data_IF_212305666552
#
_entry.id   IF_212305666552
#
_cell.length_a   1.000
_cell.length_b   1.000
_cell.length_c   1.000
_cell.angle_alpha   90.00
_cell.angle_beta   90.00
_cell.angle_gamma   90.00
#
_symmetry.space_group_name_H-M   'P 1'
#
loop_
_entity.id
_entity.type
_entity.pdbx_description
1 polymer ?
#
# COMPACT_ATOMS: atom_id res chain seq x y z
N UNK A 1 -2.32 -3.44 -12.49
CA UNK A 1 -1.97 -3.82 -11.27
C UNK A 1 -0.81 -2.08 -11.40
N UNK A 2 0.44 -2.64 -11.50
CA UNK A 2 1.05 -1.25 -12.23
C UNK A 2 0.87 -0.85 -13.30
N UNK A 3 0.50 -0.96 -14.31
CA UNK A 3 -0.24 -0.56 -15.66
C UNK A 3 -1.17 0.57 -15.32
N UNK A 4 -2.01 0.58 -13.81
CA UNK A 4 -2.75 1.28 -13.91
C UNK A 4 -2.53 2.06 -12.83
N UNK A 5 -1.11 2.34 -12.46
CA UNK A 5 -0.03 3.64 -11.74
C UNK A 5 0.38 4.45 -13.26
N UNK A 6 0.56 5.23 -12.89
CA UNK A 6 1.66 6.31 -13.77
C UNK A 6 2.41 5.56 -14.78
N UNK A 7 2.71 5.64 -16.46
CA UNK A 7 3.12 4.89 -16.81
C UNK A 7 5.08 5.25 -16.28
N UNK A 8 5.25 6.30 -15.86
CA UNK A 8 6.94 6.88 -15.03
C UNK A 8 7.05 5.58 -13.68
N UNK A 9 6.19 5.41 -13.42
CA UNK A 9 6.29 4.36 -11.86
C UNK A 9 6.39 2.79 -12.56
N UNK A 10 5.96 2.24 -13.35
CA UNK A 10 6.50 1.52 -14.19
C UNK A 10 7.78 1.44 -14.98
N UNK A 11 8.46 2.69 -15.57
CA UNK A 11 9.63 2.59 -15.77
C UNK A 11 10.30 2.68 -14.73
N UNK A 12 9.93 3.43 -13.57
CA UNK A 12 11.14 2.80 -12.23
C UNK A 12 11.00 1.63 -11.79
N UNK A 13 10.02 1.10 -12.06
CA UNK A 13 10.30 0.02 -11.25
C UNK A 13 11.20 -0.77 -12.36
N UNK A 14 10.24 -0.90 -13.40
CA UNK A 14 11.10 -2.06 -14.86
C UNK A 14 12.69 -1.84 -14.70
N UNK A 15 12.62 -0.01 -14.47
CA UNK A 15 14.68 -0.27 -14.24
C UNK A 15 15.48 -0.61 -13.20
N UNK A 16 14.49 -0.99 -12.26
CA UNK A 16 15.35 -1.27 -11.13
C UNK A 16 14.88 -2.93 -10.63
N UNK A 17 14.00 -3.89 -11.68
CA UNK A 17 13.64 -4.87 -11.94
C UNK A 17 15.02 -5.84 -12.58
N UNK A 18 15.74 -4.23 -13.50
CA UNK A 18 16.87 -4.68 -14.19
C UNK A 18 18.16 -4.57 -13.75
N UNK A 19 18.27 -3.55 -12.74
CA UNK A 19 19.00 -3.47 -12.04
C UNK A 19 20.18 -4.90 -11.30
N UNK A 20 21.32 -5.12 -11.25
CA UNK A 20 22.62 -5.76 -10.64
C UNK A 20 22.63 -5.66 -9.42
N UNK A 21 22.28 -3.82 -9.02
CA UNK A 21 23.38 -3.35 -8.30
C UNK A 21 22.37 -2.16 -7.42
N UNK A 22 22.79 -1.92 -6.27
CA UNK A 22 22.13 -0.73 -6.09
C UNK A 22 21.92 0.57 -6.82
N UNK A 23 21.35 1.25 -7.96
CA UNK A 23 21.37 2.74 -7.96
C UNK A 23 21.47 3.75 -7.67
N UNK A 24 22.29 4.62 -8.14
CA UNK A 24 22.02 6.52 -7.47
C UNK A 24 20.78 6.99 -7.83
N UNK A 25 20.50 7.64 -6.99
CA UNK A 25 18.69 8.52 -7.82
C UNK A 25 19.76 9.05 -9.25
N UNK A 26 20.63 9.54 -9.70
CA UNK A 26 20.97 10.08 -11.27
C UNK A 26 20.95 8.87 -12.03
N UNK A 27 21.30 7.60 -11.49
CA UNK A 27 21.56 6.50 -12.14
C UNK A 27 19.82 6.17 -12.76
N UNK A 28 19.72 6.07 -11.38
CA UNK A 28 18.02 5.61 -11.95
C UNK A 28 16.90 6.76 -12.56
N UNK A 29 17.27 7.92 -12.30
CA UNK A 29 16.56 8.49 -13.39
C UNK A 29 17.11 8.84 -14.80
N UNK A 30 18.66 8.29 -14.81
CA UNK A 30 18.98 8.21 -16.60
C UNK A 30 18.90 6.78 -16.82
N UNK A 31 18.83 6.37 -16.42
CA UNK A 31 17.90 4.65 -16.59
C UNK A 31 16.40 4.70 -16.86
N UNK A 32 15.81 4.93 -16.26
CA UNK A 32 14.66 5.08 -16.14
C UNK A 32 14.18 6.38 -17.18
N UNK A 33 14.71 6.94 -17.87
CA UNK A 33 14.16 8.21 -18.67
C UNK A 33 13.27 8.86 -18.02
N UNK A 34 13.34 9.77 -16.75
CA UNK A 34 12.88 10.39 -15.70
C UNK A 34 13.30 11.01 -15.81
N UNK A 35 13.16 12.76 -15.14
CA UNK A 35 13.89 13.64 -14.20
C UNK A 35 14.42 12.87 -12.71
N UNK A 36 15.20 13.13 -12.05
CA UNK A 36 15.50 12.79 -10.16
C UNK A 36 14.57 13.29 -9.73
N UNK A 37 13.77 14.78 -9.85
CA UNK A 37 12.54 14.96 -8.93
C UNK A 37 11.46 14.04 -8.93
N UNK A 38 11.10 13.66 -10.51
CA UNK A 38 10.12 12.05 -10.56
C UNK A 38 10.50 11.16 -9.24
N UNK A 39 11.70 10.75 -9.49
CA UNK A 39 12.26 9.90 -8.73
C UNK A 39 11.81 10.03 -7.16
N UNK A 40 12.39 11.30 -6.66
CA UNK A 40 11.94 11.99 -5.16
C UNK A 40 10.41 12.03 -5.25
N UNK A 41 9.81 12.01 -5.68
CA UNK A 41 8.29 12.72 -6.01
C UNK A 41 7.45 11.15 -5.96
N UNK A 42 7.92 10.01 -6.36
CA UNK A 42 7.61 8.71 -6.26
C UNK A 42 8.47 8.23 -5.23
N UNK A 43 9.58 8.37 -4.58
CA UNK A 43 9.98 7.53 -3.69
C UNK A 43 9.70 7.19 -2.49
N UNK A 44 8.34 7.81 -1.48
CA UNK A 44 7.91 7.74 -1.01
C UNK A 44 6.55 7.11 -0.51
N UNK A 45 6.03 7.10 -1.74
CA UNK A 45 4.81 6.02 -2.01
C UNK A 45 5.46 4.42 -2.32
N UNK A 46 6.75 5.04 -3.00
CA UNK A 46 7.11 3.38 -3.47
C UNK A 46 7.49 2.42 -2.16
N UNK A 47 8.25 3.43 -1.39
CA UNK A 47 8.61 3.01 -0.05
C UNK A 47 7.76 2.82 1.00
N UNK A 48 6.55 3.15 0.87
CA UNK A 48 5.19 2.70 1.94
C UNK A 48 4.63 1.41 1.29
N UNK A 49 4.96 1.35 0.06
CA UNK A 49 4.26 0.09 -0.52
C UNK A 49 4.86 -1.42 -0.47
N UNK A 50 6.32 -0.36 0.27
CA UNK A 50 7.78 -1.60 0.33
C UNK A 50 8.34 -2.58 -1.00
N UNK A 51 7.70 -1.64 -1.82
CA UNK A 51 8.25 -2.36 -3.49
C UNK A 51 9.78 -1.64 -3.36
N UNK A 52 10.38 -0.65 -3.04
CA UNK A 52 11.94 0.08 -2.98
C UNK A 52 12.09 0.21 -1.40
N UNK A 53 13.73 -0.86 -1.64
CA UNK A 53 14.57 0.14 -0.28
C UNK A 53 15.59 1.33 -1.13
N UNK A 54 15.48 1.96 -0.08
CA UNK A 54 16.47 3.15 -0.35
C UNK A 54 17.66 3.30 0.75
N UNK A 55 18.57 3.39 0.27
CA UNK A 55 19.76 3.23 1.66
C UNK A 55 20.89 3.95 1.29
N UNK A 56 21.76 4.32 2.09
CA UNK A 56 22.89 4.89 2.05
C UNK A 56 23.53 5.07 0.37
N UNK A 57 23.58 3.89 0.29
CA UNK A 57 23.99 3.27 -1.71
C UNK A 57 22.95 3.21 -2.62
N UNK A 58 21.67 4.25 -2.45
CA UNK A 58 20.95 4.76 -3.42
C UNK A 58 19.70 3.20 -3.13
N UNK A 59 18.95 3.03 -4.54
CA UNK A 59 18.04 2.49 -4.80
C UNK A 59 17.88 1.03 -4.79
N UNK A 60 16.96 0.32 -4.58
CA UNK A 60 16.70 -1.24 -5.45
C UNK A 60 15.23 -1.32 -5.14
N UNK A 61 14.76 -2.14 -5.65
CA UNK A 61 14.05 -3.23 -5.06
C UNK A 61 13.41 -4.02 -3.83
N UNK A 62 12.33 -4.27 -3.17
CA UNK A 62 12.71 -5.20 -2.28
C UNK A 62 12.50 -6.57 -2.52
N UNK A 63 13.53 -6.86 -3.50
CA UNK A 63 13.47 -8.35 -4.23
C UNK A 63 15.19 -8.26 -4.18
N UNK A 64 15.61 -9.75 -4.06
CA UNK A 64 16.63 -10.24 -4.98
C UNK A 64 17.11 -9.53 -6.41
N UNK A 65 18.43 -9.03 -6.61
CA UNK A 65 19.36 -9.13 -7.57
C UNK A 65 18.63 -10.25 -8.19
N UNK A 66 18.72 -10.05 -9.90
CA UNK A 66 18.38 -11.22 -10.76
C UNK A 66 20.22 -11.90 -11.04
N UNK A 67 21.17 -11.71 -10.21
CA UNK A 67 22.17 -11.87 -9.58
C UNK A 67 22.79 -13.35 -9.14
N UNK A 68 23.65 -14.17 -9.76
CA UNK A 68 23.99 -15.43 -9.39
C UNK A 68 23.90 -15.16 -7.79
N UNK A 69 24.56 -14.05 -7.17
CA UNK A 69 24.86 -13.67 -5.42
C UNK A 69 23.83 -14.18 -4.93
N UNK A 70 22.76 -13.31 -5.25
CA UNK A 70 21.15 -12.94 -4.41
C UNK A 70 20.41 -13.38 -4.87
N UNK A 71 20.32 -14.04 -5.93
CA UNK A 71 19.32 -15.26 -6.25
C UNK A 71 18.43 -16.42 -4.97
N UNK A 72 19.86 -16.37 -4.06
CA UNK A 72 19.53 -17.09 -3.03
C UNK A 72 19.34 -16.75 -1.66
N UNK A 73 19.21 -15.82 -1.53
CA UNK A 73 19.22 -14.93 -0.58
C UNK A 73 17.83 -14.32 -0.26
N UNK A 74 17.29 -14.32 0.83
CA UNK A 74 15.68 -14.11 1.18
C UNK A 74 15.26 -12.55 1.45
N UNK A 75 15.71 -11.96 -0.06
CA UNK A 75 15.43 -10.64 -0.12
C UNK A 75 13.75 -10.71 -0.76
N UNK A 76 12.89 -10.28 0.56
CA UNK A 76 11.59 -10.01 0.14
C UNK A 76 11.32 -8.59 0.86
N UNK A 77 10.18 -8.36 0.37
CA UNK A 77 9.36 -7.25 0.96
C UNK A 77 9.02 -7.47 2.44
N UNK A 78 9.57 -6.85 3.07
CA UNK A 78 8.85 -6.96 4.90
C UNK A 78 7.79 -7.08 4.71
N UNK A 79 6.43 -6.45 3.77
CA UNK A 79 4.62 -6.43 3.51
C UNK A 79 4.86 -8.06 3.66
N UNK A 80 5.15 -8.91 2.79
CA UNK A 80 5.12 -9.93 2.77
C UNK A 80 5.49 -11.19 3.34
N UNK A 81 6.49 -10.88 4.48
CA UNK A 81 7.68 -11.35 6.01
C UNK A 81 6.59 -11.25 6.97
N UNK A 82 5.88 -10.02 7.40
CA UNK A 82 5.68 -9.58 8.16
C UNK A 82 3.57 -9.86 8.16
N UNK A 83 3.17 -10.75 7.45
CA UNK A 83 1.88 -10.64 6.99
C UNK A 83 1.38 -9.20 7.51
N UNK A 84 1.48 -8.14 6.71
CA UNK A 84 1.22 -7.11 6.80
C UNK A 84 -0.30 -6.40 6.40
N UNK A 85 -1.29 -6.26 7.06
CA UNK A 85 -2.60 -6.00 6.77
C UNK A 85 -2.44 -4.63 5.99
N UNK A 86 -3.67 -4.52 5.49
CA UNK A 86 -4.32 -3.73 4.05
C UNK A 86 -4.37 -2.28 4.82
N UNK A 87 -4.88 -2.53 6.32
CA UNK A 87 -4.66 -1.08 6.72
C UNK A 87 -3.37 -0.33 7.25
N UNK A 88 -2.23 -1.21 7.58
CA UNK A 88 -0.96 -0.71 7.64
C UNK A 88 -0.46 -0.31 6.53
N UNK A 89 -0.89 -0.67 5.91
CA UNK A 89 0.10 -0.43 4.44
C UNK A 89 -0.73 1.18 3.87
N UNK A 90 -2.15 1.14 4.24
CA UNK A 90 -3.10 2.24 4.28
C UNK A 90 -2.36 3.50 4.93
N UNK A 91 -2.32 2.93 6.25
CA UNK A 91 -1.68 3.93 7.26
C UNK A 91 -0.77 5.16 6.54
N UNK A 92 0.75 3.94 6.28
CA UNK A 92 1.97 4.69 5.85
C UNK A 92 1.58 5.02 4.42
N UNK A 93 1.30 4.96 3.67
CA UNK A 93 0.76 5.73 2.31
C UNK A 93 0.00 6.97 2.65
N UNK A 94 -0.87 7.31 3.55
CA UNK A 94 -1.57 7.89 3.59
C UNK A 94 -0.61 9.24 4.61
N UNK A 95 0.23 8.46 5.60
CA UNK A 95 1.13 9.33 6.10
C UNK A 95 2.29 9.95 4.76
N UNK A 96 2.39 9.67 3.92
CA UNK A 96 3.61 10.25 2.93
C UNK A 96 2.60 11.48 2.02
N UNK A 97 1.42 11.69 2.27
CA UNK A 97 0.34 12.36 0.97
C UNK A 97 -0.30 13.21 1.68
N UNK A 98 -0.49 13.04 3.73
CA UNK A 98 -1.76 13.68 4.00
C UNK A 98 -0.69 14.86 4.90
N UNK A 99 -1.00 16.27 4.95
CA UNK A 99 -0.35 16.66 6.26
C UNK A 99 -0.65 16.23 7.58
N UNK A 100 -0.10 16.47 8.52
CA UNK A 100 -0.56 16.22 9.81
C UNK A 100 -2.22 15.99 10.55
N UNK A 101 -2.29 17.81 9.89
CA UNK A 101 -3.61 17.91 10.29
C UNK A 101 -4.69 17.31 9.57
N UNK A 102 -4.29 16.81 8.52
CA UNK A 102 -5.15 16.15 7.92
C UNK A 102 -5.63 14.54 8.40
N UNK A 103 -4.05 14.24 8.54
CA UNK A 103 -4.17 13.09 9.08
C UNK A 103 -4.63 12.18 10.04
N UNK A 104 -4.64 13.60 11.05
CA UNK A 104 -5.80 13.26 12.27
C UNK A 104 -7.10 13.63 11.95
N UNK A 105 -7.26 14.07 11.34
CA UNK A 105 -8.72 14.81 10.82
C UNK A 105 -9.49 13.39 10.92
N UNK A 106 -10.77 13.08 11.47
CA UNK A 106 -11.44 11.46 11.59
C UNK A 106 -12.54 12.01 10.65
N UNK A 107 -12.96 13.30 10.39
CA UNK A 107 -14.06 13.58 9.31
C UNK A 107 -13.04 13.93 7.65
N UNK A 108 -11.63 14.08 7.70
CA UNK A 108 -10.95 14.00 6.77
C UNK A 108 -11.67 13.14 5.58
N UNK A 109 -11.30 12.79 3.81
CA UNK A 109 -11.92 12.04 3.39
C UNK A 109 -11.66 10.58 2.83
N UNK A 110 -10.15 10.66 3.22
CA UNK A 110 -8.72 10.26 3.15
C UNK A 110 -8.37 9.61 4.38
N UNK A 111 -8.10 10.59 5.73
CA UNK A 111 -7.67 9.92 6.99
C UNK A 111 -8.52 9.23 7.49
N UNK A 112 -9.85 9.73 7.29
CA UNK A 112 -10.99 8.65 8.42
C UNK A 112 -10.84 7.43 8.21
N UNK A 113 -10.64 6.99 6.89
CA UNK A 113 -10.38 5.27 6.99
C UNK A 113 -9.79 4.15 7.83
N UNK A 114 -8.77 5.09 8.60
CA UNK A 114 -8.05 4.35 9.72
C UNK A 114 -8.63 4.17 11.03
N UNK A 115 -9.63 5.71 10.95
CA UNK A 115 -10.59 5.63 12.61
C UNK A 115 -11.39 4.71 12.60
N UNK A 116 -12.15 4.20 13.87
CA UNK A 116 -12.78 3.12 14.31
C UNK A 116 -14.18 3.07 13.71
N UNK A 117 -14.39 2.77 12.83
CA UNK A 117 -14.68 1.38 12.27
C UNK A 117 -13.58 1.32 11.32
N UNK A 118 -11.87 1.00 11.17
CA UNK A 118 -11.08 1.19 9.96
C UNK A 118 -11.85 0.73 8.82
N UNK A 119 -11.75 1.47 7.97
CA UNK A 119 -11.97 0.68 6.63
C UNK A 119 -11.26 1.11 5.06
N UNK A 120 -9.85 1.01 4.75
CA UNK A 120 -8.84 1.34 3.79
C UNK A 120 -9.40 0.65 2.32
N UNK A 121 -10.29 0.00 2.61
CA UNK A 121 -11.33 -0.69 1.25
C UNK A 121 -12.24 0.53 0.69
N UNK A 122 -12.37 1.95 1.17
CA UNK A 122 -13.04 2.99 0.89
C UNK A 122 -12.27 3.91 -0.29
N UNK A 123 -11.01 3.55 -0.47
CA UNK A 123 -9.83 3.95 -0.72
C UNK A 123 -9.51 3.60 -2.00
N UNK A 124 -9.72 2.14 -2.62
CA UNK A 124 -9.56 1.36 -3.51
C UNK A 124 -10.57 2.52 -4.94
N UNK A 125 -11.36 3.15 -4.88
CA UNK A 125 -12.05 3.60 -6.28
C UNK A 125 -11.29 5.18 -5.64
N UNK A 126 -10.71 5.69 -4.89
CA UNK A 126 -10.33 7.31 -4.74
C UNK A 126 -9.12 7.48 -5.84
N UNK A 127 -9.63 8.91 -6.48
CA UNK A 127 -9.18 9.53 -7.68
C UNK A 127 -7.80 9.10 -7.30
N UNK A 128 -7.10 9.64 -6.65
CA UNK A 128 -5.40 10.09 -5.85
C UNK A 128 -4.95 8.45 -6.13
N UNK A 129 -5.16 7.69 -4.89
CA UNK A 129 -4.90 6.77 -3.93
C UNK A 129 -5.52 5.39 -4.54
N UNK A 130 -6.07 5.31 -5.14
CA UNK A 130 -6.56 4.31 -5.90
C UNK A 130 -6.27 3.25 -6.41
N UNK A 131 -4.92 3.34 -7.36
CA UNK A 131 -4.38 2.61 -8.08
C UNK A 131 -3.22 2.27 -7.24
N UNK A 132 -2.97 3.34 -6.24
CA UNK A 132 -1.54 3.07 -5.36
C UNK A 132 -2.77 1.44 -4.38
N UNK A 133 -3.98 1.96 -4.20
CA UNK A 133 -5.04 1.06 -2.63
C UNK A 133 -5.08 -0.67 -3.49
N UNK A 134 -5.23 -0.20 -4.92
CA UNK A 134 -5.73 -1.67 -5.46
C UNK A 134 -3.86 -2.38 -5.43
N UNK A 135 -2.80 -1.73 -5.39
CA UNK A 135 -1.56 -2.07 -5.60
C UNK A 135 -1.36 -2.97 -4.03
N UNK A 136 -1.80 -2.50 -3.01
CA UNK A 136 -1.06 -2.96 -1.73
C UNK A 136 -2.50 -3.58 -1.21
N UNK A 137 -3.37 -3.98 -2.18
CA UNK A 137 -4.88 -4.87 -1.64
C UNK A 137 -3.89 -6.14 -2.09
N UNK A 138 -3.40 -6.41 -3.60
CA UNK A 138 -2.84 -7.12 -4.25
C UNK A 138 -1.59 -7.51 -3.34
N UNK A 139 -0.66 -6.63 -2.69
CA UNK A 139 0.63 -7.46 -2.16
C UNK A 139 -0.09 -7.83 -0.78
N UNK A 140 -0.62 -7.22 0.28
CA UNK A 140 -1.30 -8.17 1.16
C UNK A 140 -2.48 -8.78 0.90
N UNK A 141 -2.55 -9.70 -0.26
CA UNK A 141 -3.44 -10.94 -0.42
C UNK A 141 -4.49 -10.23 0.17
N UNK A 142 -5.05 -9.34 -0.02
CA UNK A 142 -6.20 -8.84 0.75
C UNK A 142 -7.40 -8.81 -0.41
N UNK A 143 -8.12 -9.80 -0.33
CA UNK A 143 -9.28 -10.38 -1.07
C UNK A 143 -10.53 -8.95 -1.31
N UNK A 144 -10.57 -8.24 -1.95
CA UNK A 144 -11.82 -7.34 -2.11
C UNK A 144 -12.76 -7.90 -1.67
N UNK A 145 -13.32 -7.78 -0.81
CA UNK A 145 -14.42 -8.20 0.21
C UNK A 145 -15.88 -7.99 -1.05
N UNK A 146 -16.13 -8.60 -1.92
CA UNK A 146 -17.18 -8.51 -2.43
C UNK A 146 -17.91 -8.52 -1.82
N UNK A 147 -18.85 -7.65 -1.20
CA UNK A 147 -20.15 -7.36 -0.34
C UNK A 147 -20.20 -8.35 0.79
N UNK A 148 -20.01 -8.34 2.09
CA UNK A 148 -20.32 -9.67 3.05
C UNK A 148 -21.64 -8.90 3.07
N UNK A 149 -22.92 -9.54 2.12
CA UNK A 149 -24.56 -8.85 1.73
C UNK A 149 -24.86 -10.07 2.89
N UNK A 150 -24.63 -9.74 3.74
CA UNK A 150 -25.64 -10.58 5.60
C UNK A 150 -27.17 -10.71 4.35
N UNK A 151 -27.21 -12.10 4.09
CA UNK A 151 -28.56 -12.67 3.31
C UNK A 151 -28.52 -13.11 4.83
N UNK A 152 -30.02 -12.27 5.75
CA UNK A 152 -30.76 -12.77 6.53
C UNK A 152 -31.61 -14.01 6.04
N UNK A 153 -30.83 -15.42 6.28
CA UNK A 153 -31.69 -16.72 6.10
C UNK A 153 -32.08 -16.89 7.45
N UNK A 154 -33.42 -16.72 7.23
CA UNK A 154 -34.33 -17.03 8.47
C UNK A 154 -35.37 -15.81 8.99
N UNK A 155 -36.76 -16.21 9.25
CA UNK A 155 -37.31 -15.11 10.02
C UNK A 155 -36.70 -14.24 10.77
N UNK A 156 -37.01 -12.69 11.01
CA UNK A 156 -36.78 -11.87 12.07
C UNK A 156 -36.72 -12.42 13.35
N UNK A 157 -35.48 -13.04 14.17
CA UNK A 157 -35.61 -12.83 15.64
C UNK A 157 -36.20 -11.32 16.35
N UNK A 158 -37.40 -11.51 16.80
CA UNK A 158 -38.27 -10.54 17.70
C UNK A 158 -37.23 -10.83 19.18
N UNK A 159 -36.09 -9.96 19.50
CA UNK A 159 -35.29 -10.30 20.94
C UNK A 159 -36.05 -8.93 21.45
N UNK A 160 -36.96 -9.88 22.22
CA UNK A 160 -37.75 -9.66 24.00
C UNK A 160 -36.48 -9.13 25.05
N UNK A 161 -36.97 -7.88 25.24
CA UNK A 161 -35.84 -7.21 26.34
C UNK A 161 -36.16 -8.16 27.64
N UNK A 162 -35.30 -8.71 28.37
CA UNK A 162 -35.64 -8.83 29.65
C UNK A 162 -36.04 -7.92 30.60
N UNK A 163 -37.04 -8.14 30.78
CA UNK A 163 -37.77 -7.50 31.74
C UNK A 163 -37.15 -7.30 33.26
N UNK A 164 -36.62 -6.58 33.42
CA UNK A 164 -35.67 -6.44 35.11
C UNK A 164 -36.50 -6.87 36.00
N UNK A 165 -36.42 -7.93 36.78
CA UNK A 165 -37.49 -8.49 38.43
C UNK A 165 -35.95 -7.11 39.40
N UNK A 166 -37.57 -6.67 39.77
CA UNK A 166 -37.25 -5.71 41.36
C UNK A 166 -38.58 -5.68 41.71
N UNK A 167 -38.34 -5.33 43.01
CA UNK A 167 -37.41 -6.45 44.08
C UNK A 167 -37.21 -7.70 44.69
#
# INVERSE_FOLDING_TARGET
>A
MLSDLSPTVGQIVQTLLTAEDRLSQRELADRADVSTRTIRNYRDRLEALDLICVGENGYRLALSFQTTTERRDPVVPAVLRESQTLLEVADRLLETILPPDRYSDPDDPLGSVLFWPPNPLRLLEHPMVGSWMQLAATLTATKSVEDNRAVQIGPPLEQQSLSRAAP
#
